data_IF_576900853121
#
_entry.id   IF_576900853121
#
_cell.length_a   1.000
_cell.length_b   1.000
_cell.length_c   1.000
_cell.angle_alpha   90.00
_cell.angle_beta   90.00
_cell.angle_gamma   90.00
#
_symmetry.space_group_name_H-M   'P 1'
#
loop_
_entity.id
_entity.type
_entity.pdbx_description
1 polymer ?
#
# COMPACT_ATOMS: atom_id res chain seq x y z
N UNK A 1 -51.05 -54.71 -7.36
CA UNK A 1 -50.76 -53.13 -8.19
C UNK A 1 -49.73 -52.56 -7.68
N UNK A 2 -47.95 -52.69 -8.73
CA UNK A 2 -46.92 -52.11 -8.42
C UNK A 2 -46.53 -50.38 -8.83
N UNK A 3 -46.04 -49.96 -7.91
CA UNK A 3 -46.26 -48.46 -7.76
C UNK A 3 -44.68 -48.59 -8.31
N UNK A 4 -44.61 -47.75 -9.78
CA UNK A 4 -43.31 -48.01 -9.64
C UNK A 4 -42.68 -46.41 -9.35
N UNK A 5 -41.37 -47.03 -8.92
CA UNK A 5 -40.90 -45.84 -8.27
C UNK A 5 -40.30 -44.90 -9.62
N UNK A 6 -40.65 -44.04 -9.96
CA UNK A 6 -39.90 -42.91 -11.39
C UNK A 6 -38.35 -42.80 -9.96
N UNK A 7 -37.41 -42.48 -10.60
CA UNK A 7 -36.44 -42.20 -10.79
C UNK A 7 -35.71 -41.34 -11.03
N UNK A 8 -35.26 -39.77 -9.93
CA UNK A 8 -34.72 -38.91 -10.25
C UNK A 8 -34.31 -38.27 -11.90
N UNK A 9 -34.88 -37.52 -12.32
CA UNK A 9 -33.85 -37.09 -13.64
C UNK A 9 -32.59 -36.11 -13.28
N UNK A 10 -31.49 -36.94 -14.19
CA UNK A 10 -29.97 -36.50 -14.07
C UNK A 10 -30.03 -34.79 -13.89
N UNK A 11 -31.19 -34.26 -14.55
CA UNK A 11 -30.89 -32.51 -14.47
C UNK A 11 -30.83 -31.76 -13.50
N UNK A 12 -32.36 -32.81 -12.65
CA UNK A 12 -32.66 -32.17 -11.39
C UNK A 12 -31.57 -32.63 -10.35
N UNK A 13 -30.65 -33.51 -10.75
CA UNK A 13 -28.95 -33.58 -9.79
C UNK A 13 -28.29 -32.58 -10.36
N UNK A 14 -27.86 -32.17 -11.78
CA UNK A 14 -27.29 -30.77 -11.88
C UNK A 14 -27.46 -29.83 -11.06
N UNK A 15 -28.62 -29.61 -11.44
CA UNK A 15 -29.23 -28.35 -10.44
C UNK A 15 -29.07 -28.46 -9.42
N UNK A 16 -29.31 -29.36 -8.74
CA UNK A 16 -29.40 -29.49 -7.36
C UNK A 16 -27.54 -29.34 -6.99
N UNK A 17 -26.46 -29.98 -7.24
CA UNK A 17 -25.09 -29.87 -7.14
C UNK A 17 -24.46 -28.51 -7.17
N UNK A 18 -25.39 -28.10 -8.06
CA UNK A 18 -24.61 -26.43 -8.49
C UNK A 18 -25.54 -25.44 -7.64
N UNK A 19 -26.56 -25.61 -6.97
CA UNK A 19 -27.07 -24.70 -5.91
C UNK A 19 -26.49 -25.00 -4.79
N UNK A 20 -26.16 -26.40 -4.18
CA UNK A 20 -24.90 -26.80 -2.90
C UNK A 20 -23.80 -25.85 -2.90
N UNK A 21 -23.00 -26.02 -4.24
CA UNK A 21 -21.56 -25.47 -4.68
C UNK A 21 -22.17 -23.85 -4.68
N UNK A 22 -23.08 -23.61 -5.17
CA UNK A 22 -23.02 -21.94 -5.24
C UNK A 22 -23.24 -21.39 -3.77
N UNK A 23 -24.03 -21.88 -2.67
CA UNK A 23 -24.47 -22.14 -1.04
C UNK A 23 -23.01 -22.23 -0.47
N UNK A 24 -22.58 -23.28 -0.79
CA UNK A 24 -21.12 -23.15 -0.10
C UNK A 24 -19.89 -22.18 -0.61
N UNK A 25 -19.84 -21.97 -1.80
CA UNK A 25 -18.74 -20.37 -2.16
C UNK A 25 -19.75 -19.30 -1.75
N UNK A 26 -20.79 -19.22 -1.67
CA UNK A 26 -21.48 -17.92 -0.92
C UNK A 26 -21.07 -17.80 0.79
N UNK A 27 -20.79 -19.14 1.55
CA UNK A 27 -20.96 -18.91 2.59
C UNK A 27 -19.27 -18.77 3.12
N UNK A 28 -18.68 -19.40 2.16
CA UNK A 28 -17.20 -19.27 2.39
C UNK A 28 -16.48 -17.91 2.01
N UNK A 29 -16.93 -17.50 0.86
CA UNK A 29 -16.89 -15.74 0.77
C UNK A 29 -17.53 -14.73 2.11
N UNK A 30 -18.51 -14.98 2.35
CA UNK A 30 -19.06 -14.43 3.69
C UNK A 30 -18.14 -14.72 5.08
N UNK A 31 -17.62 -15.71 5.02
CA UNK A 31 -17.03 -15.91 6.14
C UNK A 31 -15.41 -15.22 5.80
N UNK A 32 -14.74 -15.27 4.42
CA UNK A 32 -13.57 -14.73 4.38
C UNK A 32 -13.99 -13.35 4.42
N UNK A 33 -15.16 -12.48 4.09
CA UNK A 33 -15.32 -11.39 4.37
C UNK A 33 -15.16 -10.60 5.28
N UNK A 34 -15.69 -11.90 6.49
CA UNK A 34 -15.89 -11.40 7.73
C UNK A 34 -14.14 -11.36 8.59
N UNK A 35 -13.54 -12.25 8.52
CA UNK A 35 -11.93 -12.67 8.82
C UNK A 35 -11.59 -11.17 8.14
N UNK A 36 -11.81 -11.24 6.70
CA UNK A 36 -11.27 -9.88 6.60
C UNK A 36 -11.34 -8.65 6.80
N UNK A 37 -12.58 -8.00 7.37
CA UNK A 37 -13.24 -7.29 7.90
C UNK A 37 -12.30 -6.87 9.33
N UNK A 38 -12.37 -8.10 9.62
CA UNK A 38 -12.10 -7.96 11.62
C UNK A 38 -10.19 -8.06 11.29
N UNK A 39 -9.81 -8.72 10.58
CA UNK A 39 -7.74 -8.56 10.19
C UNK A 39 -8.04 -6.75 10.20
N UNK A 40 -8.21 -6.29 9.22
CA UNK A 40 -8.61 -5.00 9.01
C UNK A 40 -8.86 -4.12 10.34
N UNK A 41 -9.59 -4.22 11.28
CA UNK A 41 -10.37 -3.37 12.08
C UNK A 41 -9.49 -3.89 13.10
N UNK A 42 -8.57 -4.82 13.26
CA UNK A 42 -7.15 -4.89 14.23
C UNK A 42 -6.26 -4.07 13.76
N UNK A 43 -5.94 -4.35 12.85
CA UNK A 43 -4.82 -2.98 12.09
C UNK A 43 -5.13 -1.73 12.15
N UNK A 44 -6.16 -1.15 12.61
CA UNK A 44 -6.60 0.51 13.05
C UNK A 44 -5.55 1.17 13.54
N UNK A 45 -5.65 2.62 13.01
CA UNK A 45 -4.37 3.49 13.33
C UNK A 45 -4.47 4.41 14.85
N UNK A 46 -4.36 3.55 15.92
CA UNK A 46 -4.42 3.85 17.27
C UNK A 46 -2.84 3.96 17.41
N UNK A 47 -2.25 5.18 18.32
CA UNK A 47 -1.20 5.38 18.62
C UNK A 47 0.28 3.96 18.82
N UNK A 48 -0.70 3.37 19.64
CA UNK A 48 0.08 1.81 19.85
C UNK A 48 0.09 0.89 18.89
N UNK A 49 -0.94 0.99 17.64
CA UNK A 49 -0.93 0.24 16.46
C UNK A 49 -0.07 0.73 15.45
N UNK A 50 -0.17 1.90 15.25
CA UNK A 50 0.07 2.27 14.21
C UNK A 50 1.56 2.59 14.37
N UNK A 51 2.26 2.60 15.54
CA UNK A 51 3.94 2.29 15.65
C UNK A 51 4.50 0.51 15.52
N UNK A 52 3.32 -0.65 15.44
CA UNK A 52 3.60 -1.65 15.34
C UNK A 52 3.35 -1.94 13.66
N UNK A 53 2.20 -0.91 13.08
CA UNK A 53 2.21 -1.15 11.44
C UNK A 53 2.90 -0.16 10.63
N UNK A 54 3.93 0.69 11.49
CA UNK A 54 5.08 0.73 10.71
C UNK A 54 6.16 0.34 10.77
N UNK A 55 6.57 -0.26 11.41
CA UNK A 55 7.02 -0.94 11.70
C UNK A 55 7.51 -2.45 10.59
N UNK A 56 6.10 -2.93 11.03
CA UNK A 56 5.81 -4.21 10.31
C UNK A 56 5.99 -3.52 8.69
N UNK A 57 5.69 -2.64 8.17
CA UNK A 57 5.75 -1.62 7.06
C UNK A 57 7.74 -1.16 6.46
N UNK A 58 8.11 -0.52 7.43
CA UNK A 58 9.40 0.07 6.99
C UNK A 58 10.87 -0.57 7.60
N UNK A 59 10.76 -1.69 8.50
CA UNK A 59 11.47 -2.31 9.29
C UNK A 59 11.44 -3.46 8.51
N UNK A 60 11.57 -4.10 7.09
CA UNK A 60 11.74 -5.20 6.07
C UNK A 60 12.88 -4.95 6.09
N UNK A 61 13.75 -4.23 5.99
CA UNK A 61 15.28 -3.84 5.74
C UNK A 61 15.92 -3.04 4.57
N UNK A 62 16.75 -2.30 5.31
CA UNK A 62 17.10 -1.08 3.98
C UNK A 62 17.31 -1.96 2.88
N UNK A 63 18.17 -2.86 2.55
CA UNK A 63 18.78 -3.83 1.23
C UNK A 63 17.67 -3.73 0.21
N UNK A 64 16.34 -4.32 1.24
CA UNK A 64 14.89 -4.80 0.03
C UNK A 64 14.56 -3.15 -0.91
N UNK A 65 14.41 -2.01 0.32
CA UNK A 65 14.29 -0.52 -0.25
C UNK A 65 15.43 0.24 -0.89
N UNK A 66 16.56 -0.37 -0.86
CA UNK A 66 17.79 0.13 -1.83
C UNK A 66 17.46 -0.29 -3.11
N UNK A 67 17.02 -1.22 -3.73
CA UNK A 67 16.56 -2.04 -4.69
C UNK A 67 15.52 -1.54 -5.66
N UNK A 68 14.74 -0.29 -5.48
CA UNK A 68 13.72 0.41 -6.19
C UNK A 68 13.39 1.68 -5.24
N UNK A 69 14.58 2.45 -4.36
CA UNK A 69 14.45 3.59 -4.43
C UNK A 69 15.68 4.54 -4.55
N UNK A 70 15.42 5.47 -4.97
CA UNK A 70 17.11 6.18 -5.40
C UNK A 70 17.62 6.75 -4.21
N UNK A 71 19.40 6.98 -4.52
CA UNK A 71 20.53 6.72 -3.59
C UNK A 71 19.99 7.53 -1.85
N UNK A 72 19.19 8.89 -1.95
CA UNK A 72 18.77 9.58 -1.16
C UNK A 72 18.02 8.93 -0.22
N UNK A 73 17.39 7.41 -0.84
CA UNK A 73 16.52 6.56 0.10
C UNK A 73 15.18 7.42 0.67
N UNK A 74 14.87 8.52 -0.18
CA UNK A 74 13.39 9.20 -0.02
C UNK A 74 11.70 8.08 -0.62
N UNK A 75 11.53 7.86 0.88
CA UNK A 75 10.00 6.86 -0.27
C UNK A 75 8.63 8.08 0.27
N UNK A 76 9.03 8.87 -0.52
CA UNK A 76 7.93 9.77 -0.84
C UNK A 76 7.17 10.08 -2.19
N UNK A 77 6.34 10.87 -2.41
CA UNK A 77 6.02 11.19 -4.36
C UNK A 77 7.52 12.54 -4.53
N UNK A 78 7.79 12.27 -5.24
CA UNK A 78 9.32 13.14 -5.89
C UNK A 78 8.48 14.23 -7.11
N UNK A 79 9.31 15.44 -7.58
CA UNK A 79 8.48 16.43 -7.89
C UNK A 79 9.46 16.30 -9.36
N UNK A 80 9.12 16.04 -10.21
CA UNK A 80 9.49 16.12 -12.10
C UNK A 80 8.73 17.82 -12.26
N UNK A 81 10.26 18.05 -13.40
CA UNK A 81 9.72 19.42 -14.11
C UNK A 81 8.48 19.89 -15.05
N UNK A 82 8.01 18.83 -15.54
CA UNK A 82 6.79 19.03 -16.70
C UNK A 82 5.50 19.02 -16.11
N UNK A 83 5.16 20.28 -16.09
CA UNK A 83 3.72 20.34 -15.75
C UNK A 83 2.80 19.75 -16.69
N UNK A 84 1.78 18.51 -17.12
CA UNK A 84 0.93 18.02 -17.57
C UNK A 84 1.51 17.64 -18.41
N UNK A 85 2.53 16.56 -18.25
CA UNK A 85 3.49 16.01 -19.15
C UNK A 85 3.67 14.65 -18.36
N UNK A 86 3.20 13.45 -18.75
CA UNK A 86 3.36 11.75 -18.03
C UNK A 86 4.54 11.47 -18.28
N UNK A 87 5.07 11.04 -17.20
CA UNK A 87 6.56 10.82 -17.10
C UNK A 87 6.52 9.36 -17.50
N UNK A 88 7.10 9.03 -18.49
CA UNK A 88 6.82 7.54 -19.12
C UNK A 88 8.08 6.49 -19.05
N UNK A 89 8.87 6.57 -18.38
CA UNK A 89 10.26 6.28 -18.16
C UNK A 89 10.94 7.14 -17.15
N UNK A 90 11.53 6.36 -16.51
CA UNK A 90 12.35 7.23 -15.05
C UNK A 90 13.84 5.97 -14.79
N UNK A 91 14.74 6.62 -14.81
CA UNK A 91 15.92 5.95 -13.96
C UNK A 91 16.29 6.48 -12.50
N UNK A 92 16.89 5.70 -11.90
CA UNK A 92 16.98 6.03 -10.73
C UNK A 92 17.69 7.46 -10.16
N UNK A 93 18.79 7.91 -11.29
CA UNK A 93 19.23 9.10 -11.53
C UNK A 93 18.71 10.35 -12.06
N UNK A 94 17.57 9.74 -12.18
CA UNK A 94 16.32 10.74 -13.05
C UNK A 94 15.04 10.92 -11.90
N UNK A 95 15.31 10.12 -10.86
CA UNK A 95 14.32 10.20 -9.91
C UNK A 95 14.98 10.74 -8.33
N UNK A 96 16.13 10.50 -8.36
CA UNK A 96 16.88 11.29 -7.35
C UNK A 96 16.92 12.76 -7.20
N UNK A 97 17.24 13.21 -8.80
CA UNK A 97 16.62 15.02 -9.05
C UNK A 97 14.85 14.97 -8.86
N UNK A 98 14.62 14.71 -9.23
CA UNK A 98 13.07 14.63 -9.29
C UNK A 98 12.83 14.66 -7.24
N UNK A 99 13.35 13.74 -6.78
CA UNK A 99 13.54 14.00 -5.40
C UNK A 99 14.01 15.07 -4.65
N UNK A 100 14.99 15.35 -4.76
CA UNK A 100 16.05 16.66 -4.53
C UNK A 100 15.06 18.14 -4.74
N UNK A 101 14.82 17.84 -6.31
CA UNK A 101 14.00 19.06 -6.26
C UNK A 101 12.74 19.40 -5.44
N UNK A 102 12.25 18.31 -5.47
CA UNK A 102 10.56 18.40 -3.85
C UNK A 102 11.33 18.74 -2.94
N UNK A 103 12.48 18.14 -2.48
CA UNK A 103 12.98 18.87 -1.10
C UNK A 103 13.05 19.87 -1.27
N UNK A 104 13.89 20.61 -2.11
CA UNK A 104 14.18 21.72 -2.37
C UNK A 104 13.07 23.06 -2.87
N UNK A 105 12.29 22.34 -2.98
CA UNK A 105 10.85 22.82 -3.10
C UNK A 105 9.96 23.01 -1.62
N UNK A 106 10.06 21.87 -1.32
CA UNK A 106 9.41 22.03 0.47
C UNK A 106 9.97 23.45 1.32
N UNK A 107 12.13 23.29 0.95
CA UNK A 107 12.78 24.11 2.25
C UNK A 107 12.19 25.50 1.49
N UNK A 108 12.38 26.08 0.15
CA UNK A 108 12.13 27.26 -0.36
C UNK A 108 10.30 27.61 -0.12
N UNK A 109 9.61 26.84 0.06
CA UNK A 109 8.48 26.94 0.77
C UNK A 109 8.19 27.00 2.49
N UNK A 110 9.21 26.73 2.99
CA UNK A 110 9.10 26.99 4.41
C UNK A 110 10.35 28.41 4.46
N UNK A 111 10.56 28.64 3.47
CA UNK A 111 11.44 30.01 3.91
C UNK A 111 12.53 29.94 4.96
N UNK A 112 13.26 28.88 4.95
CA UNK A 112 14.06 28.53 6.30
C UNK A 112 14.95 29.58 6.69
N UNK A 113 15.73 30.15 7.39
CA UNK A 113 17.07 30.81 8.25
C UNK A 113 17.82 29.57 8.41
N UNK A 114 19.39 30.08 8.44
CA UNK A 114 19.98 29.79 9.10
C UNK A 114 19.60 29.56 11.42
N UNK A 115 18.83 30.39 11.56
CA UNK A 115 18.45 30.33 13.20
C UNK A 115 16.78 29.88 13.65
N UNK A 116 16.89 29.12 12.16
CA UNK A 116 15.11 28.63 12.04
C UNK A 116 15.53 26.91 12.72
N UNK A 117 14.49 26.11 13.97
CA UNK A 117 14.40 25.31 14.22
C UNK A 117 13.63 24.02 13.60
N UNK A 118 13.72 23.18 12.18
CA UNK A 118 12.97 22.61 11.98
C UNK A 118 12.57 21.00 12.13
N UNK A 119 11.34 20.66 12.44
CA UNK A 119 10.34 19.62 13.38
C UNK A 119 10.15 18.84 11.99
N UNK A 120 11.25 17.57 11.63
CA UNK A 120 10.53 16.44 10.53
C UNK A 120 9.83 15.17 11.19
N UNK A 121 8.52 15.19 11.05
CA UNK A 121 7.84 14.33 11.51
C UNK A 121 7.66 12.98 10.32
N UNK A 122 8.01 11.72 10.67
CA UNK A 122 8.53 10.74 9.80
C UNK A 122 9.42 11.51 8.56
N UNK A 123 10.61 11.25 9.31
CA UNK A 123 11.62 11.78 8.65
C UNK A 123 12.33 10.28 7.60
N UNK A 124 11.61 9.45 7.59
CA UNK A 124 12.31 8.13 7.11
C UNK A 124 13.75 8.35 7.01
N UNK A 125 14.57 7.65 6.07
CA UNK A 125 16.32 7.74 5.81
C UNK A 125 16.79 9.49 6.03
N UNK A 126 16.07 10.45 6.28
CA UNK A 126 16.52 11.85 6.86
C UNK A 126 16.93 12.24 5.26
N UNK A 127 16.50 12.29 4.45
CA UNK A 127 16.76 13.02 3.11
C UNK A 127 16.93 14.56 3.23
N UNK A 128 15.94 15.22 3.49
CA UNK A 128 15.10 16.13 3.90
C UNK A 128 16.24 16.89 4.74
N UNK A 129 15.78 16.15 5.97
CA UNK A 129 16.98 16.97 7.17
C UNK A 129 18.69 17.37 6.86
N UNK A 130 18.78 15.94 6.01
CA UNK A 130 20.21 16.25 5.14
C UNK A 130 20.54 17.63 4.59
N UNK A 131 19.56 17.74 3.41
CA UNK A 131 19.06 18.79 2.49
C UNK A 131 19.13 20.27 3.13
N UNK A 132 18.69 19.98 4.27
CA UNK A 132 18.18 21.59 4.84
C UNK A 132 18.97 22.49 5.78
N UNK A 133 20.05 21.36 5.43
CA UNK A 133 21.41 22.30 6.30
C UNK A 133 22.81 21.98 5.48
N UNK A 134 22.51 22.12 4.19
CA UNK A 134 23.25 22.07 3.16
C UNK A 134 23.18 23.77 2.63
#
# INVERSE_FOLDING_TARGET
>A
EKAASRKPSAKAKGTFFATVIGLLLSFVRKVTAVINYIQHRIKDNTVAQSAKNIEEHYDLGNDMFELFLDKTMTYSCALFEEPGHCVKKVDFEELEKAQMKKIDALIDMLDLSENDKVLEIGCGWGAFAIRAVQ
#
